data_IF_728041433537
#
_entry.id   IF_728041433537
#
_cell.length_a   1.000
_cell.length_b   1.000
_cell.length_c   1.000
_cell.angle_alpha   90.00
_cell.angle_beta   90.00
_cell.angle_gamma   90.00
#
_symmetry.space_group_name_H-M   'P 1'
#
loop_
_entity.id
_entity.type
_entity.pdbx_description
1 polymer ?
#
# COMPACT_ATOMS: atom_id res chain seq x y z
N UNK A 1 7.41 61.21 -54.61
CA UNK A 1 6.70 59.98 -54.01
C UNK A 1 8.32 58.77 -54.06
N UNK A 2 8.51 59.02 -52.88
CA UNK A 2 9.42 57.33 -52.79
C UNK A 2 8.97 56.28 -52.37
N UNK A 3 9.61 55.47 -53.07
CA UNK A 3 8.92 54.07 -53.09
C UNK A 3 9.73 53.21 -52.19
N UNK A 4 9.36 53.12 -50.99
CA UNK A 4 10.53 52.46 -50.39
C UNK A 4 9.71 50.39 -49.96
N UNK A 5 10.35 50.19 -51.39
CA UNK A 5 9.69 48.75 -51.62
C UNK A 5 10.97 47.83 -50.20
N UNK A 6 10.35 47.41 -49.46
CA UNK A 6 10.93 46.74 -48.12
C UNK A 6 11.92 45.38 -49.15
N UNK A 7 13.90 45.34 -48.48
CA UNK A 7 14.34 44.38 -48.68
C UNK A 7 13.77 43.01 -48.93
N UNK A 8 13.94 42.14 -50.33
CA UNK A 8 13.23 40.77 -49.88
C UNK A 8 14.10 40.05 -48.76
N UNK A 9 13.01 39.26 -48.30
CA UNK A 9 13.30 38.37 -47.28
C UNK A 9 14.17 37.17 -47.72
N UNK A 10 15.54 37.29 -46.84
CA UNK A 10 16.27 35.96 -47.69
C UNK A 10 15.28 34.33 -47.43
N UNK A 11 15.63 33.26 -48.34
CA UNK A 11 15.09 32.29 -48.33
C UNK A 11 15.49 31.79 -46.94
N UNK A 12 16.49 31.69 -46.18
CA UNK A 12 16.90 30.95 -44.83
C UNK A 12 15.82 32.06 -43.65
N UNK A 13 15.63 33.20 -43.70
CA UNK A 13 14.81 33.98 -42.79
C UNK A 13 13.18 33.05 -43.12
N UNK A 14 12.56 33.11 -43.90
CA UNK A 14 11.32 32.16 -44.78
C UNK A 14 11.37 30.74 -43.85
N UNK A 15 12.54 30.10 -44.23
CA UNK A 15 12.97 28.34 -43.55
C UNK A 15 12.63 28.84 -42.15
N UNK A 16 13.41 29.90 -41.66
CA UNK A 16 13.51 29.64 -40.07
C UNK A 16 11.94 30.06 -39.37
N UNK A 17 10.86 31.26 -39.69
CA UNK A 17 9.81 31.04 -40.10
C UNK A 17 8.71 29.92 -39.82
N UNK A 18 9.48 29.42 -40.50
CA UNK A 18 8.19 28.25 -41.19
C UNK A 18 8.30 26.75 -40.09
N UNK A 19 10.35 26.99 -39.74
CA UNK A 19 10.48 25.89 -38.75
C UNK A 19 9.93 26.59 -37.15
N UNK A 20 9.78 27.95 -36.96
CA UNK A 20 9.26 28.57 -35.90
C UNK A 20 8.13 28.36 -35.71
N UNK A 21 7.32 28.16 -36.63
CA UNK A 21 5.73 27.88 -36.71
C UNK A 21 5.29 26.63 -36.66
N UNK A 22 5.91 25.41 -36.94
CA UNK A 22 5.97 24.23 -37.18
C UNK A 22 5.84 23.82 -35.64
N UNK A 23 7.12 24.14 -35.17
CA UNK A 23 8.06 23.83 -33.75
C UNK A 23 7.47 24.43 -32.49
N UNK A 24 6.63 25.52 -32.44
CA UNK A 24 5.56 26.46 -31.41
C UNK A 24 4.27 25.72 -31.62
N UNK A 25 3.75 25.29 -32.93
CA UNK A 25 2.37 24.16 -33.14
C UNK A 25 2.54 23.03 -32.52
N UNK A 26 3.53 22.63 -32.56
CA UNK A 26 4.21 21.03 -32.04
C UNK A 26 3.84 21.67 -30.29
N UNK A 27 4.59 22.03 -29.89
CA UNK A 27 4.77 22.77 -28.37
C UNK A 27 3.01 23.10 -27.62
N UNK A 28 2.25 23.78 -28.64
CA UNK A 28 0.69 23.84 -28.30
C UNK A 28 0.23 22.79 -28.20
N UNK A 29 0.58 22.09 -28.87
CA UNK A 29 -0.32 20.97 -29.04
C UNK A 29 0.19 20.37 -28.52
N UNK A 30 1.33 19.82 -27.90
CA UNK A 30 1.63 18.77 -26.55
C UNK A 30 0.68 20.06 -25.36
N UNK A 31 1.00 20.81 -25.08
CA UNK A 31 0.24 21.63 -23.72
C UNK A 31 -1.16 21.40 -23.72
N UNK A 32 -1.80 22.01 -25.03
CA UNK A 32 -3.30 21.59 -25.08
C UNK A 32 -3.28 19.94 -24.45
N UNK A 33 -2.82 18.83 -25.26
CA UNK A 33 -3.25 17.29 -24.78
C UNK A 33 -2.63 17.43 -23.83
N UNK A 34 -1.74 17.54 -22.60
CA UNK A 34 -1.51 17.98 -21.21
C UNK A 34 -2.77 18.36 -20.49
N UNK A 35 -3.18 19.62 -21.03
CA UNK A 35 -4.29 20.07 -20.17
C UNK A 35 -5.73 19.01 -20.11
N UNK A 36 -5.92 18.86 -21.68
CA UNK A 36 -6.57 17.92 -22.13
C UNK A 36 -7.10 16.58 -20.69
N UNK A 37 -5.70 15.51 -21.37
CA UNK A 37 -5.77 14.86 -20.77
C UNK A 37 -6.06 14.74 -18.62
N UNK A 38 -5.78 16.12 -18.47
CA UNK A 38 -6.03 16.52 -16.92
C UNK A 38 -7.52 16.56 -16.90
N UNK A 39 -8.21 17.08 -17.74
CA UNK A 39 -9.44 17.86 -17.86
C UNK A 39 -10.24 16.40 -17.88
N UNK A 40 -10.19 15.36 -18.73
CA UNK A 40 -10.70 14.54 -18.75
C UNK A 40 -10.12 13.04 -18.27
N UNK A 41 -9.25 13.10 -17.17
CA UNK A 41 -8.66 12.01 -16.30
C UNK A 41 -9.84 11.01 -16.38
N UNK A 42 -10.97 11.54 -15.37
CA UNK A 42 -11.84 10.52 -14.97
C UNK A 42 -12.83 10.36 -16.35
N UNK A 43 -12.53 10.10 -17.47
CA UNK A 43 -13.06 9.93 -18.83
C UNK A 43 -12.46 9.06 -19.79
N UNK A 44 -10.81 8.79 -19.51
CA UNK A 44 -10.04 8.11 -19.74
C UNK A 44 -10.60 6.58 -19.16
N UNK A 45 -10.36 5.64 -20.13
CA UNK A 45 -10.49 4.24 -19.83
C UNK A 45 -9.48 3.67 -18.70
N UNK A 46 -9.73 2.93 -18.11
CA UNK A 46 -9.10 3.17 -16.35
C UNK A 46 -7.61 2.52 -16.50
N UNK A 47 -7.17 1.48 -17.82
CA UNK A 47 -5.89 1.63 -17.69
C UNK A 47 -5.10 2.30 -18.12
N UNK A 48 -5.69 3.42 -18.73
CA UNK A 48 -4.59 4.69 -19.07
C UNK A 48 -4.79 5.39 -17.56
N UNK A 49 -5.67 5.51 -16.86
CA UNK A 49 -6.10 6.40 -15.67
C UNK A 49 -4.89 5.88 -14.74
N UNK A 50 -4.72 4.32 -14.78
CA UNK A 50 -3.65 4.01 -13.88
C UNK A 50 -1.91 3.99 -14.03
N UNK A 51 -1.80 4.36 -15.77
CA UNK A 51 -0.54 4.56 -16.16
C UNK A 51 -0.13 5.70 -15.76
N UNK A 52 -1.34 6.88 -15.58
CA UNK A 52 -0.97 8.70 -15.74
C UNK A 52 -0.60 8.82 -14.47
N UNK A 53 -1.31 8.13 -13.41
CA UNK A 53 -1.33 8.15 -11.99
C UNK A 53 0.20 8.10 -11.43
N UNK A 54 0.59 6.89 -11.88
CA UNK A 54 1.78 6.59 -11.50
C UNK A 54 3.34 7.58 -12.52
N UNK A 55 2.54 8.75 -13.36
CA UNK A 55 3.49 9.86 -13.94
C UNK A 55 2.74 10.85 -12.94
N UNK A 56 2.34 11.07 -11.91
CA UNK A 56 2.15 12.38 -11.24
C UNK A 56 0.67 13.48 -11.95
N UNK A 57 0.26 12.68 -13.06
CA UNK A 57 -0.71 13.48 -13.91
C UNK A 57 -2.45 13.23 -12.76
N UNK A 58 -2.43 14.49 -11.99
CA UNK A 58 -3.75 14.41 -11.62
C UNK A 58 -4.79 15.04 -12.49
N UNK A 59 -5.96 14.93 -12.33
CA UNK A 59 -7.17 16.04 -12.68
C UNK A 59 -7.07 17.10 -11.92
N UNK A 60 -7.85 17.96 -13.00
CA UNK A 60 -7.55 19.41 -12.32
C UNK A 60 -8.83 19.43 -11.53
N UNK A 61 -9.50 19.04 -11.07
CA UNK A 61 -10.17 18.73 -9.67
C UNK A 61 -9.99 18.62 -9.06
N UNK A 62 -8.57 18.25 -8.64
CA UNK A 62 -8.02 18.14 -7.10
C UNK A 62 -7.18 19.37 -7.37
N UNK A 63 -6.97 20.29 -6.41
CA UNK A 63 -6.38 21.54 -6.00
C UNK A 63 -4.90 21.28 -6.37
N UNK A 64 -4.09 20.55 -6.75
CA UNK A 64 -3.03 20.40 -7.02
C UNK A 64 -2.67 19.97 -8.43
N UNK A 65 -2.27 20.76 -8.75
CA UNK A 65 -1.54 20.29 -10.50
C UNK A 65 -0.73 19.00 -10.59
N UNK A 66 0.43 19.43 -9.65
CA UNK A 66 1.26 18.24 -9.26
C UNK A 66 0.67 17.32 -7.48
N UNK A 67 0.20 16.02 -7.59
CA UNK A 67 -0.07 15.65 -6.52
C UNK A 67 1.63 15.19 -5.48
N UNK A 68 2.46 16.06 -4.27
CA UNK A 68 3.05 15.42 -3.80
C UNK A 68 2.42 14.56 -3.52
N UNK A 69 3.15 13.17 -4.03
CA UNK A 69 2.50 11.43 -3.10
C UNK A 69 2.71 11.75 -1.49
N UNK A 70 1.36 11.16 -1.00
CA UNK A 70 1.14 11.08 0.09
C UNK A 70 2.51 10.23 0.86
N UNK A 71 3.39 8.87 -0.09
CA UNK A 71 4.02 8.29 0.42
C UNK A 71 5.12 8.82 -0.40
N UNK A 72 6.54 8.57 0.46
CA UNK A 72 7.99 8.45 0.31
C UNK A 72 8.74 7.66 0.43
N UNK A 73 9.71 6.79 -0.39
CA UNK A 73 10.76 5.81 -0.38
C UNK A 73 11.50 6.61 1.02
N UNK A 74 11.60 5.13 1.86
CA UNK A 74 12.13 5.80 3.29
C UNK A 74 13.54 4.54 3.46
N UNK A 75 14.86 4.91 3.69
CA UNK A 75 15.96 4.06 4.04
C UNK A 75 15.67 3.12 5.36
N UNK A 76 14.90 3.73 6.47
CA UNK A 76 14.57 2.71 7.86
C UNK A 76 13.08 2.59 7.49
N UNK A 77 12.26 3.03 6.73
CA UNK A 77 10.42 2.35 6.74
C UNK A 77 10.12 1.52 5.81
N UNK A 78 11.35 1.83 4.50
CA UNK A 78 11.00 1.79 3.09
C UNK A 78 10.05 2.59 2.79
N UNK A 79 9.17 3.07 3.21
CA UNK A 79 7.57 3.60 2.91
C UNK A 79 7.59 4.68 4.08
N UNK A 80 7.69 6.17 4.05
CA UNK A 80 6.87 6.98 4.51
C UNK A 80 5.40 8.07 4.33
N UNK A 81 4.90 7.56 5.34
CA UNK A 81 4.04 9.09 4.93
C UNK A 81 4.24 10.67 5.09
N UNK A 82 3.74 11.96 4.25
CA UNK A 82 4.07 12.99 4.87
C UNK A 82 2.51 13.65 5.85
N UNK A 83 2.56 14.59 6.55
CA UNK A 83 1.56 15.38 7.11
C UNK A 83 0.99 15.58 6.30
N UNK A 84 -0.82 15.03 6.09
CA UNK A 84 -2.13 15.23 5.19
C UNK A 84 -2.69 15.82 6.37
N UNK A 85 -3.52 16.85 5.51
CA UNK A 85 -5.03 17.11 6.18
C UNK A 85 -6.29 17.22 5.18
N UNK A 86 -7.20 16.10 5.41
CA UNK A 86 -8.16 16.06 4.53
C UNK A 86 -7.79 15.74 3.08
N UNK A 87 -7.25 15.18 2.86
CA UNK A 87 -6.27 14.64 1.93
C UNK A 87 -7.31 13.32 1.08
N UNK A 88 -7.50 13.66 -0.55
CA UNK A 88 -8.39 12.66 -1.06
C UNK A 88 -7.31 12.05 -1.56
N UNK A 89 -7.38 10.72 -1.51
CA UNK A 89 -6.79 9.83 -2.10
C UNK A 89 -7.08 8.86 -3.27
N UNK A 90 -6.53 8.53 -3.91
CA UNK A 90 -7.60 7.42 -5.08
C UNK A 90 -6.42 6.44 -5.59
N UNK A 91 -6.74 5.51 -5.11
CA UNK A 91 -6.81 4.21 -5.63
C UNK A 91 -6.79 3.23 -6.93
N UNK A 92 -8.36 3.90 -6.80
CA UNK A 92 -9.33 3.33 -8.24
C UNK A 92 -10.35 3.93 -8.15
N UNK A 93 -11.50 3.76 -8.73
CA UNK A 93 -12.45 4.33 -9.33
C UNK A 93 -13.50 3.71 -7.88
N UNK A 94 -13.57 2.72 -7.33
CA UNK A 94 -13.81 2.36 -5.66
C UNK A 94 -13.10 2.61 -4.61
N UNK A 95 -11.69 2.67 -4.35
CA UNK A 95 -10.67 3.07 -3.26
C UNK A 95 -10.68 4.81 -3.57
N UNK A 96 -11.60 5.10 -2.94
CA UNK A 96 -11.70 6.81 -2.61
C UNK A 96 -11.41 7.20 -1.55
N UNK A 97 -11.11 7.81 -0.58
CA UNK A 97 -11.15 8.05 0.99
C UNK A 97 -10.57 9.32 0.97
N UNK A 98 -10.73 9.47 1.95
CA UNK A 98 -10.46 11.05 2.76
C UNK A 98 -8.93 10.50 3.47
N UNK A 99 -8.17 11.09 3.65
CA UNK A 99 -6.54 10.90 4.97
C UNK A 99 -6.55 12.22 5.46
N UNK A 100 -5.91 12.14 7.00
CA UNK A 100 -5.61 12.74 7.68
C UNK A 100 -4.39 12.31 8.34
N UNK A 101 -2.57 12.46 8.52
CA UNK A 101 -1.59 12.09 8.89
C UNK A 101 -1.20 12.80 9.41
N UNK A 102 -0.88 12.69 10.66
CA UNK A 102 0.13 13.75 11.62
C UNK A 102 1.28 13.19 12.03
N UNK A 103 2.39 14.01 12.26
CA UNK A 103 3.44 13.66 12.41
C UNK A 103 3.37 13.84 14.45
N UNK A 104 4.31 12.97 14.64
CA UNK A 104 4.48 12.56 16.06
C UNK A 104 5.52 12.76 16.36
N UNK A 105 5.38 13.42 17.57
CA UNK A 105 7.07 14.19 18.37
C UNK A 105 8.03 14.95 17.26
N UNK A 106 7.75 16.03 16.10
CA UNK A 106 8.59 15.93 15.54
C UNK A 106 9.74 15.09 14.76
N UNK A 107 9.13 13.79 14.82
CA UNK A 107 10.20 12.43 14.02
C UNK A 107 9.66 12.76 12.78
N UNK A 108 10.50 11.93 11.85
CA UNK A 108 10.02 11.41 10.45
C UNK A 108 9.09 10.75 10.64
N UNK A 109 8.13 10.80 9.26
CA UNK A 109 7.07 10.21 9.23
C UNK A 109 5.96 10.64 9.57
N UNK A 110 4.46 10.07 9.51
CA UNK A 110 3.50 10.93 9.58
C UNK A 110 2.30 9.77 9.62
N UNK A 111 1.76 9.36 10.87
CA UNK A 111 0.80 8.13 10.85
C UNK A 111 -0.65 8.57 10.84
N UNK A 112 -1.68 7.63 10.75
CA UNK A 112 -3.45 7.84 11.03
C UNK A 112 -4.13 8.07 11.88
N UNK A 113 -3.22 8.48 12.99
CA UNK A 113 -3.36 9.11 14.28
C UNK A 113 -2.92 10.44 14.56
N UNK A 114 -3.43 10.74 15.49
CA UNK A 114 -3.46 12.10 15.76
C UNK A 114 -2.25 12.14 17.20
N UNK A 115 -1.18 13.59 17.38
CA UNK A 115 -0.78 13.76 18.39
C UNK A 115 -1.50 13.77 20.03
N UNK A 116 -2.44 14.32 19.71
CA UNK A 116 -3.38 14.94 20.84
C UNK A 116 -3.63 12.98 21.53
N UNK A 117 -3.64 12.27 20.39
CA UNK A 117 -3.86 10.49 21.45
C UNK A 117 -3.02 9.56 22.41
N UNK A 118 -1.16 9.74 21.45
CA UNK A 118 -0.27 9.93 21.73
C UNK A 118 0.21 10.66 23.40
N UNK A 119 -0.79 11.74 23.38
CA UNK A 119 -0.36 12.13 24.86
C UNK A 119 -1.34 11.78 25.83
N UNK A 120 -1.90 10.87 25.59
CA UNK A 120 -2.89 10.26 26.72
C UNK A 120 -2.53 8.93 27.16
N UNK A 121 -3.39 8.07 28.06
CA UNK A 121 -2.84 6.57 28.09
C UNK A 121 -3.04 6.27 26.53
N UNK A 122 -1.91 4.71 26.29
CA UNK A 122 -2.12 4.35 25.24
C UNK A 122 -2.79 2.73 25.50
N UNK A 123 -4.14 2.18 25.23
CA UNK A 123 -3.81 0.86 25.52
C UNK A 123 -3.71 -0.15 25.05
N UNK A 124 -3.07 0.21 23.24
CA UNK A 124 -2.68 -0.46 22.35
C UNK A 124 -2.36 0.42 21.40
N UNK A 125 -1.11 -0.18 20.48
CA UNK A 125 -0.26 -0.11 19.27
C UNK A 125 -0.64 -0.94 18.29
N UNK A 126 -1.01 -0.31 17.07
CA UNK A 126 -1.27 -1.27 16.01
C UNK A 126 0.01 -1.00 14.63
N UNK A 127 1.05 -1.86 14.38
CA UNK A 127 1.74 -1.97 13.40
C UNK A 127 1.25 -2.71 12.15
N UNK A 128 1.70 -1.88 10.85
CA UNK A 128 1.44 -2.68 9.96
C UNK A 128 1.48 -2.39 8.82
N UNK A 129 1.24 -3.00 7.38
CA UNK A 129 1.03 -2.33 6.26
C UNK A 129 -0.06 -1.21 5.86
N UNK A 130 -0.58 -1.57 4.52
CA UNK A 130 -2.17 -0.72 4.06
C UNK A 130 -3.09 -1.54 4.55
N UNK A 131 -3.12 -2.77 5.01
CA UNK A 131 -4.53 -2.81 5.86
C UNK A 131 -4.71 -2.30 7.21
N UNK A 132 -3.24 -2.54 7.97
CA UNK A 132 -3.71 -1.36 9.06
C UNK A 132 -3.58 -0.11 8.84
N UNK A 133 -2.94 0.59 7.82
CA UNK A 133 -3.07 2.47 7.35
C UNK A 133 -4.88 2.20 7.04
N UNK A 134 -5.34 1.19 6.36
CA UNK A 134 -6.80 0.93 5.83
C UNK A 134 -6.96 2.06 4.24
N UNK A 135 -6.88 1.55 3.32
CA UNK A 135 -7.68 2.30 1.97
C UNK A 135 -9.00 2.72 2.55
N UNK A 136 -9.69 3.05 3.48
CA UNK A 136 -11.17 3.40 3.88
C UNK A 136 -10.99 5.22 4.42
N UNK A 137 -12.19 5.38 4.26
CA UNK A 137 -12.00 6.78 5.42
C UNK A 137 -11.82 6.38 7.34
N UNK A 138 -11.17 7.30 7.23
CA UNK A 138 -11.13 7.39 9.13
C UNK A 138 -12.12 6.04 9.90
N UNK A 139 -13.29 6.59 9.73
CA UNK A 139 -14.32 5.98 10.55
C UNK A 139 -14.82 4.61 10.53
N UNK A 140 -14.49 4.39 9.13
CA UNK A 140 -14.64 3.09 8.43
C UNK A 140 -13.23 2.33 8.65
N UNK A 141 -12.28 2.58 8.89
CA UNK A 141 -10.91 1.95 9.30
C UNK A 141 -11.24 1.47 10.72
N UNK A 142 -10.73 -0.39 10.62
CA UNK A 142 -10.71 -1.70 10.84
C UNK A 142 -10.15 -1.21 13.07
N UNK A 143 -9.23 -0.57 12.89
CA UNK A 143 -8.28 -0.19 14.09
C UNK A 143 -9.55 1.43 14.46
N UNK A 144 -9.54 2.45 14.46
CA UNK A 144 -10.48 3.22 14.59
C UNK A 144 -12.14 2.27 14.94
N UNK A 145 -12.55 2.05 14.30
CA UNK A 145 -13.68 1.00 14.46
C UNK A 145 -13.43 -0.04 16.28
N UNK A 146 -12.79 -0.88 16.21
CA UNK A 146 -11.55 -1.76 17.05
C UNK A 146 -11.70 -0.59 18.91
N UNK A 147 -11.13 0.53 18.35
CA UNK A 147 -10.73 1.57 19.42
C UNK A 147 -12.11 1.84 20.33
N UNK A 148 -13.08 2.17 19.38
CA UNK A 148 -14.57 2.81 19.52
C UNK A 148 -15.50 1.83 19.91
N UNK A 149 -15.28 0.75 19.53
CA UNK A 149 -16.16 -0.86 20.40
C UNK A 149 -15.70 -1.13 21.52
N UNK A 150 -14.19 -1.32 22.11
CA UNK A 150 -13.77 -1.78 23.22
C UNK A 150 -13.17 -0.43 23.75
N UNK A 151 -13.76 1.05 23.48
CA UNK A 151 -13.90 1.62 24.32
C UNK A 151 -12.03 2.56 24.91
N UNK A 152 -11.53 1.94 24.01
CA UNK A 152 -9.71 2.01 24.20
C UNK A 152 -9.26 3.33 23.05
N UNK A 153 -7.86 3.14 24.02
CA UNK A 153 -6.96 4.33 22.97
C UNK A 153 -6.18 3.55 22.20
N UNK A 154 -6.57 2.77 20.89
CA UNK A 154 -5.46 2.53 20.09
C UNK A 154 -5.02 3.56 19.14
N UNK A 155 -3.20 3.16 19.20
CA UNK A 155 -2.62 4.25 17.85
C UNK A 155 -2.49 3.33 16.93
N UNK A 156 -2.73 3.99 15.76
CA UNK A 156 -2.69 3.52 14.28
C UNK A 156 -1.22 4.05 13.88
N UNK A 157 -0.50 3.04 13.45
CA UNK A 157 1.20 3.29 13.11
C UNK A 157 0.96 2.41 11.82
N UNK A 158 0.34 2.22 11.28
CA UNK A 158 -0.19 1.27 9.72
C UNK A 158 0.80 2.00 8.83
N UNK A 159 2.13 1.88 8.04
CA UNK A 159 2.37 2.08 7.17
C UNK A 159 2.43 1.47 5.27
N UNK A 160 1.48 2.03 4.44
CA UNK A 160 1.72 1.38 3.19
C UNK A 160 3.12 0.50 2.31
N UNK A 161 2.85 -0.23 1.87
CA UNK A 161 4.29 -0.91 1.35
C UNK A 161 4.99 -0.91 2.09
N UNK A 162 5.24 -1.79 3.30
CA UNK A 162 6.04 -2.19 4.17
C UNK A 162 5.89 -3.36 4.26
N UNK A 163 7.11 -4.01 4.96
CA UNK A 163 6.76 -5.80 5.69
C UNK A 163 7.42 -5.88 7.00
N UNK A 164 7.20 -6.81 7.66
CA UNK A 164 7.91 -6.77 9.33
C UNK A 164 9.02 -5.92 9.68
N UNK A 165 9.73 -6.00 9.10
CA UNK A 165 11.23 -5.43 9.48
C UNK A 165 11.02 -3.98 9.55
N UNK A 166 9.99 -3.22 8.61
CA UNK A 166 9.91 -2.23 8.52
C UNK A 166 8.82 -1.79 10.21
N UNK A 167 7.52 -2.52 10.29
CA UNK A 167 6.91 -2.89 11.10
C UNK A 167 7.53 -2.96 12.34
N UNK A 168 8.78 -3.47 12.93
CA UNK A 168 9.52 -3.63 13.50
C UNK A 168 10.33 -2.29 14.33
N UNK A 169 10.32 -1.82 13.04
CA UNK A 169 11.36 -0.66 12.95
C UNK A 169 10.33 0.53 13.56
N UNK A 170 9.17 0.60 12.76
CA UNK A 170 7.84 1.82 13.53
C UNK A 170 7.67 1.52 15.11
N UNK A 171 7.36 0.11 15.65
CA UNK A 171 7.06 0.00 16.60
C UNK A 171 8.30 0.12 17.85
N UNK A 172 9.51 -0.08 17.24
CA UNK A 172 10.71 0.47 18.23
C UNK A 172 10.63 1.85 18.45
N UNK A 173 10.55 2.78 17.05
CA UNK A 173 10.34 4.17 17.05
C UNK A 173 9.49 4.98 17.87
N UNK A 174 7.99 4.23 17.31
CA UNK A 174 7.05 5.02 17.70
C UNK A 174 6.05 4.61 19.43
N UNK A 175 5.83 2.61 18.93
CA UNK A 175 5.13 2.12 19.44
C UNK A 175 5.54 1.67 21.09
N UNK A 176 7.00 1.61 21.09
CA UNK A 176 7.43 1.07 22.63
C UNK A 176 7.74 2.46 23.30
N UNK A 177 8.30 3.68 22.81
CA UNK A 177 7.91 4.75 24.04
C UNK A 177 6.57 4.97 24.91
N UNK A 178 6.05 4.36 24.15
CA UNK A 178 4.20 4.83 24.89
C UNK A 178 4.08 3.44 25.79
N UNK A 179 5.32 2.65 25.83
CA UNK A 179 4.93 1.59 26.80
C UNK A 179 3.24 0.70 26.90
N UNK A 180 2.85 0.39 25.17
CA UNK A 180 1.00 -0.23 25.47
C UNK A 180 1.20 -1.45 26.18
N UNK A 181 0.19 -2.20 26.89
CA UNK A 181 -0.01 -2.72 27.39
C UNK A 181 -0.47 -4.15 26.22
N UNK A 182 -1.36 -3.41 25.38
CA UNK A 182 -1.24 -4.68 24.07
C UNK A 182 -0.54 -3.74 22.45
N UNK A 183 -0.16 -4.99 21.36
CA UNK A 183 0.51 -4.13 20.48
C UNK A 183 0.08 -5.36 19.27
N UNK A 184 -0.65 -4.68 18.97
CA UNK A 184 -1.48 -5.81 17.61
C UNK A 184 -0.40 -5.07 16.43
N UNK A 185 0.01 -6.17 15.86
CA UNK A 185 0.93 -6.44 14.29
C UNK A 185 0.34 -7.36 13.48
N UNK A 186 0.21 -6.20 12.39
CA UNK A 186 -1.19 -7.12 11.41
C UNK A 186 0.35 -7.12 10.27
N UNK A 187 0.01 -8.19 10.13
CA UNK A 187 0.24 -9.53 8.98
C UNK A 187 -0.26 -9.59 8.06
N UNK A 188 0.64 -9.26 6.51
CA UNK A 188 0.17 -9.70 5.22
C UNK A 188 1.11 -10.54 4.92
N UNK A 189 0.94 -11.71 3.01
CA UNK A 189 1.85 -12.16 3.23
C UNK A 189 2.77 -11.85 2.02
N UNK A 190 2.84 -10.62 1.56
CA UNK A 190 3.77 -9.95 1.16
C UNK A 190 4.89 -9.02 1.68
N UNK A 191 4.58 -9.00 2.84
CA UNK A 191 5.75 -8.72 4.10
C UNK A 191 7.48 -9.22 3.69
N UNK A 192 7.25 -10.83 3.40
CA UNK A 192 8.89 -10.77 2.81
C UNK A 192 9.17 -10.63 2.06
N UNK A 193 8.44 -9.99 0.67
CA UNK A 193 9.00 -9.67 -0.29
C UNK A 193 9.47 -8.27 -0.34
N UNK A 194 8.73 -7.38 0.75
CA UNK A 194 9.31 -6.02 0.86
C UNK A 194 10.09 -5.80 1.96
N UNK A 195 10.64 -6.76 2.75
CA UNK A 195 11.30 -7.11 3.79
C UNK A 195 12.86 -7.06 2.68
N UNK A 196 12.80 -8.41 1.89
CA UNK A 196 14.20 -8.27 0.90
C UNK A 196 14.09 -6.79 -0.01
N UNK A 197 13.20 -5.97 0.05
CA UNK A 197 12.90 -4.69 -0.89
C UNK A 197 14.01 -3.98 0.26
N UNK A 198 13.41 -3.67 1.43
CA UNK A 198 14.05 -2.90 2.46
C UNK A 198 15.71 -3.21 2.69
N UNK A 199 16.15 -4.52 2.47
CA UNK A 199 17.37 -4.79 2.75
C UNK A 199 18.17 -5.05 1.79
N UNK A 200 17.81 -4.71 0.43
CA UNK A 200 17.95 -4.65 -0.64
C UNK A 200 18.34 -2.72 -1.43
N UNK A 201 17.31 -1.73 -0.33
CA UNK A 201 17.39 -0.63 -0.52
C UNK A 201 18.67 -0.03 0.39
N UNK A 202 18.74 -0.99 1.82
CA UNK A 202 19.80 -0.81 2.31
C UNK A 202 21.42 -1.10 2.17
N UNK A 203 21.82 -1.87 0.47
CA UNK A 203 22.67 -2.72 0.43
C UNK A 203 22.92 -4.02 1.61
N UNK A 204 22.09 -4.43 2.43
CA UNK A 204 22.50 -5.65 3.37
C UNK A 204 21.78 -6.90 2.43
N UNK A 205 21.34 -6.93 1.73
CA UNK A 205 20.71 -8.01 0.97
C UNK A 205 21.35 -9.23 0.27
N UNK A 206 21.54 -10.53 0.81
CA UNK A 206 22.34 -11.39 0.68
C UNK A 206 22.37 -12.32 -0.88
N UNK A 207 21.12 -12.00 -0.98
CA UNK A 207 20.32 -12.82 -2.21
C UNK A 207 20.66 -11.65 -3.54
N UNK A 208 20.94 -11.80 -4.51
CA UNK A 208 20.82 -10.97 -5.35
C UNK A 208 19.28 -11.03 -6.19
N UNK A 209 19.38 -9.49 -6.73
CA UNK A 209 17.74 -9.54 -7.43
C UNK A 209 17.46 -10.43 -8.34
N UNK A 210 16.30 -10.73 -8.97
CA UNK A 210 15.98 -11.46 -10.51
C UNK A 210 16.78 -10.70 -11.26
N UNK A 211 16.75 -11.20 -12.69
CA UNK A 211 16.75 -10.05 -13.70
C UNK A 211 15.49 -9.62 -14.36
N UNK A 212 14.80 -10.08 -13.93
CA UNK A 212 13.08 -9.80 -14.27
C UNK A 212 12.47 -8.68 -13.58
N UNK A 213 13.44 -8.24 -12.44
CA UNK A 213 13.01 -7.14 -11.01
C UNK A 213 13.27 -6.09 -11.85
N UNK A 214 12.70 -5.00 -12.31
CA UNK A 214 13.11 -3.77 -13.21
C UNK A 214 13.71 -2.92 -11.97
N UNK A 215 15.11 -3.22 -12.57
CA UNK A 215 15.76 -1.77 -11.75
C UNK A 215 15.11 -0.70 -11.73
N UNK A 216 14.73 0.18 -10.67
CA UNK A 216 14.03 1.44 -10.93
C UNK A 216 15.32 2.48 -11.18
N UNK A 217 15.15 2.27 -12.82
CA UNK A 217 15.88 3.21 -13.59
C UNK A 217 15.36 4.24 -13.08
N UNK A 218 16.35 5.59 -12.91
CA UNK A 218 15.62 7.15 -12.65
C UNK A 218 15.12 7.36 -13.75
N UNK A 219 14.12 7.48 -13.78
CA UNK A 219 12.82 8.08 -14.63
C UNK A 219 13.03 9.76 -14.77
N UNK A 220 13.10 10.35 -16.38
CA UNK A 220 13.55 11.46 -16.43
C UNK A 220 12.28 12.28 -16.05
N UNK A 221 12.80 13.41 -15.88
CA UNK A 221 11.59 14.54 -15.19
C UNK A 221 9.90 14.37 -16.40
N UNK A 222 10.52 14.46 -17.83
CA UNK A 222 9.21 14.05 -18.63
C UNK A 222 8.63 12.50 -18.48
N UNK A 223 9.22 11.44 -18.03
CA UNK A 223 8.59 10.46 -17.18
C UNK A 223 7.75 10.12 -16.17
N UNK A 224 7.97 11.41 -15.59
CA UNK A 224 7.49 11.46 -14.28
C UNK A 224 6.35 12.49 -14.49
N UNK A 225 6.17 13.36 -15.38
CA UNK A 225 5.73 14.78 -15.40
C UNK A 225 4.71 14.79 -16.64
N UNK A 226 4.89 14.36 -18.04
CA UNK A 226 4.36 14.22 -18.56
C UNK A 226 3.46 13.36 -19.16
N UNK A 227 1.77 13.47 -19.27
CA UNK A 227 1.35 12.51 -19.53
C UNK A 227 1.41 12.24 -21.16
N UNK A 228 1.48 13.22 -22.09
CA UNK A 228 1.52 12.68 -23.64
C UNK A 228 3.10 11.93 -23.54
N UNK A 229 3.92 12.77 -22.85
CA UNK A 229 5.17 11.69 -22.93
C UNK A 229 5.27 10.62 -22.77
N UNK A 230 4.57 9.97 -21.78
CA UNK A 230 4.00 8.46 -21.54
C UNK A 230 3.63 7.77 -22.40
N UNK A 231 2.29 8.90 -22.98
CA UNK A 231 1.29 8.04 -24.07
C UNK A 231 2.30 7.60 -24.98
N UNK A 232 2.79 8.59 -25.99
CA UNK A 232 3.70 8.34 -26.69
C UNK A 232 4.98 7.30 -26.43
N UNK A 233 5.24 7.10 -25.26
CA UNK A 233 6.43 6.12 -25.23
C UNK A 233 5.56 4.96 -25.07
N UNK A 234 4.65 4.22 -24.77
CA UNK A 234 3.77 3.62 -24.52
C UNK A 234 3.45 3.17 -25.92
N UNK A 235 2.71 3.83 -27.09
CA UNK A 235 2.88 3.66 -28.10
C UNK A 235 3.51 3.39 -28.78
N UNK A 236 5.15 3.55 -29.44
CA UNK A 236 6.20 3.57 -29.08
C UNK A 236 6.90 1.61 -28.92
N UNK A 237 5.71 1.37 -27.54
CA UNK A 237 6.49 0.10 -27.11
C UNK A 237 7.86 0.23 -26.41
N UNK A 238 7.93 1.72 -26.05
CA UNK A 238 9.30 2.10 -25.40
C UNK A 238 8.74 2.25 -23.47
N UNK A 239 7.53 2.27 -23.28
CA UNK A 239 7.28 2.13 -21.71
C UNK A 239 6.73 1.17 -21.10
N UNK A 240 7.64 0.44 -19.94
CA UNK A 240 7.47 -0.94 -19.49
C UNK A 240 6.04 -0.83 -18.69
N UNK A 241 5.62 0.22 -18.23
CA UNK A 241 4.97 0.40 -17.18
C UNK A 241 3.50 0.41 -17.92
N UNK A 242 2.76 0.27 -19.48
CA UNK A 242 1.67 0.08 -19.65
C UNK A 242 2.04 -1.46 -19.65
N UNK A 243 2.65 -2.50 -19.71
CA UNK A 243 3.23 -3.86 -19.54
C UNK A 243 2.93 -4.06 -18.53
N UNK A 244 3.19 -3.27 -17.42
CA UNK A 244 3.18 -3.88 -16.04
C UNK A 244 1.91 -3.16 -15.41
N UNK A 245 1.18 -2.06 -16.10
CA UNK A 245 -0.79 -1.61 -15.83
C UNK A 245 -1.42 -2.62 -16.26
N UNK A 246 -1.04 -3.41 -17.62
CA UNK A 246 -1.94 -4.59 -18.32
C UNK A 246 -1.64 -5.56 -17.21
N UNK A 247 -0.71 -5.64 -16.71
CA UNK A 247 -0.66 -7.05 -15.53
C UNK A 247 -0.89 -6.39 -14.55
N UNK A 248 -1.59 -5.67 -14.12
CA UNK A 248 -2.08 -5.05 -12.71
C UNK A 248 -3.57 -4.86 -13.09
N UNK A 249 -4.38 -5.01 -14.61
CA UNK A 249 -5.35 -4.73 -14.72
C UNK A 249 -6.23 -6.56 -15.34
N UNK A 250 -5.13 -7.32 -15.23
CA UNK A 250 -5.30 -8.16 -15.58
C UNK A 250 -5.77 -9.07 -14.80
N UNK A 251 -7.10 -9.37 -14.60
CA UNK A 251 -7.62 -10.47 -13.64
C UNK A 251 -8.78 -11.22 -14.28
N UNK A 252 -9.01 -12.16 -13.36
CA UNK A 252 -10.05 -13.16 -13.71
C UNK A 252 -11.05 -12.33 -13.14
N UNK A 253 -12.13 -12.58 -13.62
CA UNK A 253 -13.62 -11.98 -13.13
C UNK A 253 -14.53 -12.79 -12.84
N UNK A 254 -15.21 -13.09 -11.50
CA UNK A 254 -16.37 -13.60 -10.98
C UNK A 254 -17.32 -12.34 -10.46
N UNK A 255 -18.68 -13.48 -11.07
CA UNK A 255 -19.59 -12.70 -10.37
C UNK A 255 -20.34 -13.54 -10.22
N UNK A 256 -21.17 -13.45 -8.61
CA UNK A 256 -22.15 -14.86 -8.22
C UNK A 256 -23.47 -13.31 -7.01
N UNK A 257 -24.49 -13.33 -7.82
CA UNK A 257 -25.57 -12.99 -7.94
C UNK A 257 -24.95 -11.21 -7.27
N UNK A 258 -24.97 -10.67 -6.52
CA UNK A 258 -24.40 -9.11 -6.41
C UNK A 258 -22.80 -8.96 -6.06
N UNK A 259 -22.28 -9.85 -5.60
CA UNK A 259 -20.66 -10.09 -5.57
C UNK A 259 -20.19 -9.94 -6.92
N UNK A 260 -19.22 -8.72 -7.50
CA UNK A 260 -18.63 -8.51 -8.09
C UNK A 260 -16.79 -8.75 -7.90
N UNK A 261 -15.89 -9.71 -8.48
CA UNK A 261 -15.01 -9.87 -7.76
C UNK A 261 -13.65 -10.22 -8.59
N UNK A 262 -12.40 -9.35 -9.04
CA UNK A 262 -11.28 -9.79 -9.84
C UNK A 262 -10.28 -10.22 -9.23
N UNK A 263 -10.10 -11.37 -9.17
CA UNK A 263 -8.69 -12.17 -8.57
C UNK A 263 -7.65 -12.24 -9.94
N UNK A 264 -6.16 -12.58 -8.85
CA UNK A 264 -5.05 -13.24 -9.80
C UNK A 264 -4.26 -11.91 -10.25
N UNK A 265 -4.36 -11.13 -9.06
CA UNK A 265 -3.23 -10.10 -9.78
C UNK A 265 -1.90 -10.11 -9.83
N UNK A 266 -1.51 -9.92 -10.76
CA UNK A 266 -0.16 -10.84 -11.02
C UNK A 266 1.12 -10.47 -9.74
N UNK A 267 1.26 -9.41 -9.38
CA UNK A 267 1.91 -9.22 -8.22
C UNK A 267 2.26 -10.49 -7.30
N UNK A 268 1.21 -10.87 -7.02
CA UNK A 268 0.79 -11.49 -6.03
C UNK A 268 1.87 -12.80 -5.96
N UNK A 269 2.07 -13.62 -7.44
CA UNK A 269 2.89 -14.88 -7.68
C UNK A 269 4.13 -14.34 -7.74
N UNK A 270 4.70 -12.83 -7.26
CA UNK A 270 6.06 -12.93 -7.10
C UNK A 270 6.43 -12.80 -5.89
N UNK A 271 5.23 -12.17 -4.91
CA UNK A 271 5.11 -11.41 -3.58
C UNK A 271 5.42 -12.64 -2.51
N UNK A 272 4.37 -13.45 -2.91
CA UNK A 272 3.87 -14.21 -2.15
C UNK A 272 4.79 -16.04 -2.04
N UNK A 273 5.37 -16.41 -3.14
CA UNK A 273 6.06 -17.43 -3.09
C UNK A 273 7.47 -17.37 -2.56
N UNK A 274 7.53 -18.22 -1.46
CA UNK A 274 9.00 -18.41 -0.67
C UNK A 274 10.01 -19.08 -1.00
N UNK A 275 9.87 -19.86 -2.56
CA UNK A 275 10.62 -20.82 -2.63
C UNK A 275 11.30 -19.91 -3.43
N UNK A 276 10.77 -18.85 -3.96
CA UNK A 276 12.04 -17.26 -4.36
C UNK A 276 12.93 -17.35 -3.74
N UNK A 277 14.45 -17.51 -3.42
CA UNK A 277 15.37 -17.02 -2.77
C UNK A 277 15.58 -15.46 -2.11
N UNK A 278 14.69 -14.55 -2.73
CA UNK A 278 14.39 -12.82 -2.71
C UNK A 278 13.76 -13.15 -1.24
N UNK A 279 12.34 -13.80 -1.75
CA UNK A 279 11.33 -13.84 -0.91
C UNK A 279 11.88 -15.04 0.68
N UNK A 280 12.51 -15.69 0.79
CA UNK A 280 12.88 -16.60 1.34
C UNK A 280 14.29 -16.07 2.75
N UNK A 281 14.99 -15.33 1.47
CA UNK A 281 15.72 -14.11 2.67
C UNK A 281 14.79 -13.35 3.40
N UNK A 282 13.68 -12.49 2.49
CA UNK A 282 12.80 -11.52 3.44
C UNK A 282 11.66 -12.13 4.55
N UNK A 283 11.91 -13.79 3.97
CA UNK A 283 10.95 -13.73 5.30
C UNK A 283 11.83 -14.41 6.60
N UNK A 284 13.33 -14.79 6.23
CA UNK A 284 14.11 -15.12 7.64
C UNK A 284 13.71 -13.54 8.35
N UNK A 285 14.11 -12.47 7.56
CA UNK A 285 14.32 -10.82 8.35
C UNK A 285 12.90 -10.69 8.61
N UNK A 286 11.62 -11.50 8.47
CA UNK A 286 10.35 -11.38 8.70
C UNK A 286 10.46 -11.83 10.29
N UNK A 287 10.61 -13.05 10.38
CA UNK A 287 10.67 -13.93 11.36
C UNK A 287 11.96 -13.42 12.84
N UNK A 288 12.53 -12.62 12.37
CA UNK A 288 13.82 -12.26 13.43
C UNK A 288 12.97 -10.56 13.91
N UNK A 289 12.13 -10.10 13.09
CA UNK A 289 11.61 -8.86 13.31
C UNK A 289 10.83 -9.04 14.25
N UNK A 290 9.77 -10.39 14.52
CA UNK A 290 8.62 -11.09 15.22
C UNK A 290 9.13 -11.00 16.57
N UNK A 291 10.40 -11.91 16.54
CA UNK A 291 10.45 -12.69 17.70
C UNK A 291 11.63 -11.18 18.39
N UNK A 292 12.37 -10.73 17.82
CA UNK A 292 12.61 -9.65 18.37
C UNK A 292 11.49 -8.47 18.70
N UNK A 293 10.57 -8.34 18.47
CA UNK A 293 9.32 -7.36 18.94
C UNK A 293 8.50 -7.95 19.91
N UNK A 294 8.79 -9.42 19.95
CA UNK A 294 8.19 -10.05 21.17
C UNK A 294 8.87 -9.84 22.32
N UNK A 295 10.26 -10.18 21.84
CA UNK A 295 10.90 -9.97 23.19
C UNK A 295 11.21 -8.68 24.08
N UNK A 296 11.07 -7.20 22.99
CA UNK A 296 11.10 -6.38 23.55
C UNK A 296 9.43 -5.70 24.34
N UNK A 297 9.06 -6.42 23.62
CA UNK A 297 7.06 -5.96 24.23
C UNK A 297 6.50 -6.28 25.17
N UNK A 298 7.09 -8.50 25.98
CA UNK A 298 7.05 -8.99 26.50
C UNK A 298 8.11 -8.42 27.96
N UNK A 299 9.18 -7.84 27.51
CA UNK A 299 10.56 -7.35 28.19
C UNK A 299 9.83 -6.29 29.03
N UNK A 300 8.91 -5.72 29.41
CA UNK A 300 7.95 -4.55 29.81
C UNK A 300 6.80 -5.17 30.64
N UNK A 301 6.57 -6.75 30.24
CA UNK A 301 5.14 -6.55 30.36
C UNK A 301 4.07 -6.54 29.59
N UNK A 302 4.12 -6.43 28.09
CA UNK A 302 3.23 -6.40 27.27
C UNK A 302 2.85 -7.20 26.56
N UNK A 303 1.90 -7.34 25.92
CA UNK A 303 1.51 -8.44 25.11
C UNK A 303 1.35 -8.21 23.76
N UNK A 304 2.03 -9.16 22.87
CA UNK A 304 2.18 -9.33 21.57
C UNK A 304 1.34 -10.03 20.69
N UNK A 305 0.19 -9.57 19.82
CA UNK A 305 -0.85 -10.08 19.35
C UNK A 305 -0.48 -9.67 17.60
N UNK A 306 -0.16 -11.24 17.09
CA UNK A 306 -0.32 -10.76 15.15
C UNK A 306 -1.65 -11.26 14.68
N UNK A 307 -1.80 -10.68 13.75
CA UNK A 307 -3.48 -10.64 13.41
C UNK A 307 -3.19 -10.88 11.59
N UNK A 308 -3.52 -11.52 11.07
CA UNK A 308 -2.95 -12.26 9.59
C UNK A 308 -3.82 -12.34 8.76
N UNK A 309 -3.68 -10.82 8.00
CA UNK A 309 -4.90 -10.76 6.65
C UNK A 309 -4.47 -11.79 5.37
N UNK A 310 -5.56 -12.57 5.37
CA UNK A 310 -6.06 -13.27 4.02
C UNK A 310 -5.83 -12.81 2.85
N UNK A 311 -5.76 -13.20 2.08
CA UNK A 311 -6.17 -12.67 0.19
C UNK A 311 -7.46 -13.05 0.23
N UNK A 312 -8.04 -12.28 -0.91
CA UNK A 312 -9.04 -12.33 -1.16
C UNK A 312 -9.20 -13.75 -1.85
N UNK A 313 -8.26 -13.89 -2.40
CA UNK A 313 -8.34 -14.97 -3.58
C UNK A 313 -8.78 -16.40 -2.29
N UNK A 314 -7.67 -16.57 -0.99
CA UNK A 314 -8.32 -16.97 -0.25
C UNK A 314 -9.68 -16.55 0.84
N UNK A 315 -9.86 -16.13 0.61
CA UNK A 315 -11.59 -16.08 1.45
C UNK A 315 -12.53 -16.49 0.28
N UNK A 316 -12.76 -16.28 -0.89
CA UNK A 316 -13.33 -16.66 -2.07
C UNK A 316 -13.04 -17.56 -2.27
N UNK A 317 -12.07 -18.46 -1.98
CA UNK A 317 -11.76 -19.31 -2.61
C UNK A 317 -12.70 -20.18 -3.88
N UNK A 318 -13.80 -20.44 -3.61
CA UNK A 318 -14.88 -21.17 -4.48
C UNK A 318 -14.98 -20.21 -6.01
N UNK A 319 -14.97 -19.27 -5.70
CA UNK A 319 -15.28 -18.45 -6.81
C UNK A 319 -13.46 -18.20 -7.33
N UNK A 320 -12.35 -18.20 -6.93
CA UNK A 320 -11.33 -17.80 -7.14
C UNK A 320 -9.97 -18.76 -7.87
N UNK A 321 -10.48 -20.42 -6.86
CA UNK A 321 -9.67 -21.24 -7.38
C UNK A 321 -10.17 -21.66 -9.15
N UNK A 322 -11.21 -22.10 -9.38
CA UNK A 322 -11.71 -22.65 -10.64
C UNK A 322 -10.98 -21.15 -11.83
N UNK A 323 -10.69 -20.06 -11.29
CA UNK A 323 -10.20 -19.06 -12.49
C UNK A 323 -8.66 -18.79 -12.41
N UNK A 324 -8.48 -18.90 -11.42
CA UNK A 324 -6.51 -18.77 -11.10
C UNK A 324 -5.73 -20.13 -11.16
N UNK A 325 -6.17 -20.83 -10.71
CA UNK A 325 -6.14 -22.60 -10.92
C UNK A 325 -5.45 -22.59 -9.39
N UNK A 326 -5.53 -24.43 -9.25
CA UNK A 326 -5.05 -24.77 -7.86
C UNK A 326 -3.93 -24.66 -7.33
N UNK A 327 -2.89 -24.51 -8.56
CA UNK A 327 -1.26 -24.68 -8.31
C UNK A 327 -1.19 -22.71 -7.24
N UNK A 328 -1.87 -21.47 -8.10
CA UNK A 328 -1.53 -20.13 -7.58
C UNK A 328 -2.10 -20.25 -6.25
N UNK A 329 -3.43 -20.66 -6.37
CA UNK A 329 -4.07 -21.00 -5.00
C UNK A 329 -3.08 -21.39 -3.66
N UNK A 330 -2.27 -23.07 -4.16
CA UNK A 330 -1.50 -23.26 -3.33
C UNK A 330 -0.50 -22.39 -2.53
N UNK A 331 0.25 -22.33 -3.73
CA UNK A 331 1.36 -20.46 -3.09
C UNK A 331 0.64 -20.06 -2.45
N UNK A 332 -0.68 -19.05 -2.37
CA UNK A 332 -0.68 -17.97 -1.28
C UNK A 332 -1.29 -18.86 0.09
N UNK A 333 -1.80 -20.54 0.16
CA UNK A 333 -1.92 -20.98 0.97
C UNK A 333 -0.72 -21.37 1.96
N UNK A 334 0.21 -22.06 1.19
CA UNK A 334 1.77 -22.31 1.65
C UNK A 334 2.53 -21.35 2.13
N UNK A 335 2.32 -19.93 1.53
CA UNK A 335 2.71 -19.04 2.56
C UNK A 335 1.94 -18.33 3.88
N UNK A 336 0.47 -18.86 3.63
CA UNK A 336 -0.22 -18.03 4.72
C UNK A 336 0.24 -19.18 5.49
N UNK A 337 0.41 -20.69 5.55
CA UNK A 337 0.13 -21.77 6.37
C UNK A 337 1.97 -21.43 6.95
N UNK A 338 3.19 -21.44 6.49
CA UNK A 338 4.27 -20.69 6.60
C UNK A 338 4.11 -19.76 7.86
N UNK A 339 3.37 -18.67 8.08
CA UNK A 339 3.80 -17.94 9.00
C UNK A 339 2.62 -18.64 10.15
N UNK A 340 1.26 -19.54 9.97
CA UNK A 340 0.59 -20.22 11.04
C UNK A 340 1.79 -21.08 11.83
N UNK A 341 2.20 -21.65 11.13
CA UNK A 341 3.43 -22.54 11.37
C UNK A 341 4.63 -22.30 12.12
N UNK A 342 4.99 -20.77 12.09
CA UNK A 342 6.39 -20.04 12.60
C UNK A 342 5.66 -19.67 14.05
N UNK A 343 4.23 -19.51 14.05
CA UNK A 343 3.48 -18.54 14.93
C UNK A 343 3.30 -20.25 16.21
N UNK A 344 3.42 -21.51 15.50
CA UNK A 344 2.95 -22.21 16.56
C UNK A 344 4.42 -22.54 16.98
N UNK A 345 4.99 -22.84 15.87
CA UNK A 345 6.53 -23.28 16.80
C UNK A 345 7.20 -22.25 17.51
N UNK A 346 7.15 -21.24 17.60
CA UNK A 346 7.94 -19.90 18.55
C UNK A 346 6.42 -19.49 19.67
N UNK A 347 5.14 -20.53 19.89
CA UNK A 347 4.20 -19.91 20.66
C UNK A 347 3.81 -18.51 20.53
N UNK A 348 3.62 -18.12 19.41
CA UNK A 348 3.22 -16.83 19.23
C UNK A 348 1.80 -16.11 19.31
N UNK A 349 1.01 -15.24 19.86
CA UNK A 349 -0.16 -15.53 19.52
C UNK A 349 -1.08 -14.57 18.36
N UNK A 350 -1.20 -15.72 17.13
CA UNK A 350 -1.90 -15.27 16.49
C UNK A 350 -2.90 -15.59 16.05
N UNK A 351 -3.21 -14.90 15.44
CA UNK A 351 -5.04 -14.65 15.10
C UNK A 351 -5.05 -14.91 13.57
N UNK A 352 -6.13 -15.59 13.61
CA UNK A 352 -6.19 -16.33 11.91
C UNK A 352 -7.74 -16.00 12.06
N UNK A 353 -8.05 -14.86 11.02
CA UNK A 353 -9.47 -14.49 10.47
C UNK A 353 -10.24 -15.01 9.75
N UNK A 354 -9.38 -15.92 8.40
CA UNK A 354 -9.75 -16.63 6.94
C UNK A 354 -10.91 -17.12 7.59
N UNK A 355 -11.10 -17.94 8.85
CA UNK A 355 -12.48 -19.16 8.60
C UNK A 355 -13.64 -17.67 8.99
N UNK A 356 -13.33 -16.95 9.83
CA UNK A 356 -14.21 -15.83 9.82
C UNK A 356 -14.87 -15.12 8.39
N UNK A 357 -14.44 -14.61 7.41
CA UNK A 357 -13.77 -13.96 6.06
C UNK A 357 -14.81 -14.58 5.34
N UNK A 358 -14.45 -16.49 5.53
CA UNK A 358 -15.00 -17.33 4.58
C UNK A 358 -16.41 -17.59 4.78
N UNK A 359 -16.81 -17.48 6.22
CA UNK A 359 -18.16 -17.81 6.36
C UNK A 359 -18.71 -16.54 5.83
N UNK A 360 -18.42 -15.39 6.28
CA UNK A 360 -19.38 -14.13 5.52
C UNK A 360 -19.49 -13.96 4.04
N UNK A 361 -17.99 -14.46 3.55
CA UNK A 361 -18.31 -14.72 2.36
C UNK A 361 -19.00 -15.58 1.44
N UNK A 362 -19.14 -17.04 1.92
CA UNK A 362 -19.89 -17.84 1.75
C UNK A 362 -21.70 -17.57 2.42
N UNK A 363 -21.63 -16.47 3.03
CA UNK A 363 -23.12 -15.83 3.46
C UNK A 363 -23.59 -14.75 1.86
N UNK A 364 -22.26 -14.30 1.00
CA UNK A 364 -22.51 -13.61 -0.19
C UNK A 364 -22.26 -12.22 0.53
N UNK A 365 -21.31 -11.79 1.34
CA UNK A 365 -20.96 -10.46 1.79
C UNK A 365 -19.60 -10.23 0.70
N UNK A 366 -19.47 -9.13 0.63
CA UNK A 366 -18.27 -8.47 -0.15
C UNK A 366 -17.51 -7.70 0.86
N UNK A 367 -16.14 -8.42 0.95
CA UNK A 367 -15.39 -7.87 1.73
C UNK A 367 -14.50 -7.11 1.46
N UNK A 368 -13.94 -7.28 0.37
CA UNK A 368 -12.75 -6.78 -0.53
C UNK A 368 -13.71 -6.16 -1.24
N UNK A 369 -12.69 -4.79 -1.80
CA UNK A 369 -12.98 -3.82 -3.21
C UNK A 369 -13.37 -4.89 -4.44
N UNK A 370 -13.61 -4.66 -5.12
CA UNK A 370 -13.87 -5.34 -6.89
C UNK A 370 -12.54 -5.50 -6.99
N UNK A 371 -11.75 -4.58 -7.44
CA UNK A 371 -10.85 -4.58 -8.33
C UNK A 371 -9.16 -4.83 -7.81
N UNK A 372 -9.60 -4.19 -6.21
CA UNK A 372 -8.64 -4.15 -5.32
C UNK A 372 -8.12 -4.77 -4.40
N UNK A 373 -6.84 -5.62 -3.88
CA UNK A 373 -6.80 -6.42 -2.67
C UNK A 373 -7.45 -5.80 -1.57
N UNK A 374 -7.50 -5.28 -0.94
CA UNK A 374 -7.87 -4.18 0.18
C UNK A 374 -8.90 -4.87 0.84
N UNK A 375 -9.35 -4.87 2.05
CA UNK A 375 -10.50 -4.28 2.61
C UNK A 375 -11.86 -3.57 2.27
N UNK A 376 -12.89 -3.51 1.95
CA UNK A 376 -13.68 -2.49 1.69
C UNK A 376 -14.58 -1.84 3.60
N UNK A 377 -15.05 -0.87 3.26
CA UNK A 377 -15.37 -0.60 4.75
C UNK A 377 -16.09 -1.57 5.27
N UNK A 378 -16.91 -2.73 4.86
CA UNK A 378 -17.47 -3.84 5.14
C UNK A 378 -16.74 -4.83 5.97
N UNK A 379 -15.49 -5.11 4.88
CA UNK A 379 -14.29 -6.14 5.66
C UNK A 379 -13.52 -5.37 6.76
N UNK A 380 -13.67 -4.30 6.44
CA UNK A 380 -12.72 -3.57 7.77
C UNK A 380 -13.66 -3.46 9.29
N UNK A 381 -15.16 -3.18 8.51
CA UNK A 381 -16.08 -3.60 10.21
C UNK A 381 -16.38 -5.18 10.47
N UNK A 382 -16.33 -6.17 9.41
CA UNK A 382 -16.24 -7.48 10.06
C UNK A 382 -14.66 -7.96 10.95
N UNK A 383 -13.69 -7.24 10.85
CA UNK A 383 -12.50 -7.14 11.01
C UNK A 383 -12.83 -7.22 12.34
N UNK A 384 -13.21 -5.77 12.65
CA UNK A 384 -13.55 -5.27 13.76
C UNK A 384 -13.92 -5.57 14.44
N UNK A 385 -15.05 -6.34 14.45
CA UNK A 385 -16.50 -7.00 14.91
C UNK A 385 -15.83 -8.03 15.33
N UNK A 386 -15.00 -8.71 14.99
CA UNK A 386 -14.49 -9.93 15.45
C UNK A 386 -13.09 -9.86 16.47
N UNK A 387 -12.21 -8.76 16.19
CA UNK A 387 -10.94 -8.25 17.30
C UNK A 387 -11.95 -7.92 18.52
N UNK A 388 -12.71 -7.55 18.20
CA UNK A 388 -13.49 -6.52 19.28
C UNK A 388 -13.93 -8.02 20.12
N UNK A 389 -14.44 -8.96 19.87
CA UNK A 389 -15.28 -9.98 20.35
C UNK A 389 -13.86 -11.14 21.18
N UNK A 390 -13.00 -11.32 20.62
CA UNK A 390 -11.73 -11.71 21.01
C UNK A 390 -11.04 -11.02 22.19
N UNK A 391 -10.83 -9.95 22.15
CA UNK A 391 -10.51 -9.19 23.03
C UNK A 391 -11.36 -9.16 24.29
N UNK A 392 -12.87 -9.17 23.96
CA UNK A 392 -13.45 -9.64 24.83
C UNK A 392 -13.26 -10.29 25.74
N UNK A 393 -13.38 -11.06 24.91
CA UNK A 393 -12.57 -12.44 25.99
C UNK A 393 -11.36 -12.73 26.60
N UNK A 394 -10.20 -12.25 26.33
CA UNK A 394 -8.75 -11.77 26.43
C UNK A 394 -8.31 -10.69 27.50
N UNK A 395 -9.18 -9.67 28.69
CA UNK A 395 -9.09 -8.94 28.87
C UNK A 395 -8.08 -8.39 29.10
N UNK A 396 -7.05 -9.40 29.68
CA UNK A 396 -5.51 -9.94 30.49
C UNK A 396 -5.02 -8.56 29.21
N UNK A 397 -4.72 -8.95 28.28
CA UNK A 397 -3.70 -8.62 26.81
C UNK A 397 -3.50 -6.78 26.73
N UNK A 398 -4.90 -5.93 27.83
CA UNK A 398 -4.69 -4.41 27.88
C UNK A 398 -3.86 -4.53 29.62
N UNK A 399 -3.53 -4.95 30.32
CA UNK A 399 -2.63 -5.23 31.07
C UNK A 399 -1.34 -5.33 30.94
N UNK A 400 -0.32 -4.64 32.18
CA UNK A 400 0.93 -5.14 31.99
C UNK A 400 1.24 -6.06 33.06
N UNK A 401 2.05 -7.34 32.68
CA UNK A 401 2.26 -8.46 33.68
C UNK A 401 3.50 -7.86 34.64
N UNK A 402 2.88 -7.91 35.83
CA UNK A 402 3.64 -6.98 37.19
C UNK A 402 4.80 -7.82 37.12
N UNK A 403 5.22 -9.33 36.92
CA UNK A 403 6.15 -9.96 37.05
C UNK A 403 7.46 -9.37 36.39
N UNK A 404 7.55 -8.86 35.11
CA UNK A 404 8.75 -8.17 34.18
C UNK A 404 9.30 -6.92 35.21
N UNK A 405 9.46 -6.74 35.44
CA UNK A 405 9.89 -5.37 36.15
C UNK A 405 11.26 -5.80 37.01
N UNK A 406 12.36 -5.29 35.89
CA UNK A 406 13.92 -5.61 36.48
C UNK A 406 14.33 -4.58 38.06
N UNK A 407 14.16 -5.50 38.92
CA UNK A 407 14.87 -5.07 40.52
C UNK A 407 15.77 -3.57 40.11
N UNK A 408 14.98 -2.23 40.38
CA UNK A 408 15.85 -1.46 40.13
C UNK A 408 17.34 -1.20 41.01
#
# INVERSE_FOLDING_TARGET
VSDTSAPPTSPARKWLGRLFGIVFGLALAWLLAEVLLRVLFFALPPRLQLVLEEVRVTPFTERRLLPDPIWQPDIDYLTIARPVTDFEQFGSAEVRFTVTTEQLWDQRGAFRTRQELVDRYVDGVVVGDSFAFCFTDADDCWVNRLAQQTERNLINLGVVSTGSVAHGRVLQDFGLPLRPPLVIWQWYGNDANEDYGLARLRGEAQTPPDDDTPLQRERSWLEENSAVYVLVQMLLGKDDRYAASLQFLDREWAQDGDLRLGFGRPYLWGAFDLERPQNAEGWQLSQDAFLTAREQVEGYGGHLVIVLMPTKEQVYRELAEPLIGAERMALLDDNYQAMLDFCAAEGLTCLDPLPMFAERAAAGEQLYYTTDIHLNPRGNAALADWLAAWLAENPEVFTLDETTTPDS
#
